data_IF_564094059546
#
_entry.id   IF_564094059546
#
_cell.length_a   1.000
_cell.length_b   1.000
_cell.length_c   1.000
_cell.angle_alpha   90.00
_cell.angle_beta   90.00
_cell.angle_gamma   90.00
#
_symmetry.space_group_name_H-M   'P 1'
#
loop_
_entity.id
_entity.type
_entity.pdbx_description
1 polymer ?
#
# COMPACT_ATOMS: atom_id res chain seq x y z
N UNK A 1 -18.52 -26.13 9.46
CA UNK A 1 -18.14 -24.76 9.88
C UNK A 1 -17.50 -23.81 8.34
N UNK A 2 -18.46 -23.03 7.99
CA UNK A 2 -17.76 -22.50 6.65
C UNK A 2 -16.71 -21.82 7.31
N UNK A 3 -15.10 -21.64 6.38
CA UNK A 3 -14.09 -20.62 6.44
C UNK A 3 -14.24 -19.89 6.47
N UNK A 4 -14.12 -19.45 7.66
CA UNK A 4 -14.64 -17.94 8.20
C UNK A 4 -13.63 -16.95 6.84
N UNK A 5 -14.26 -16.57 5.84
CA UNK A 5 -13.59 -15.45 5.08
C UNK A 5 -12.45 -14.56 5.26
N UNK A 6 -11.06 -14.49 4.84
CA UNK A 6 -10.17 -13.49 5.85
C UNK A 6 -9.51 -12.19 4.60
N UNK A 7 -9.55 -10.72 5.47
CA UNK A 7 -9.46 -9.92 4.81
C UNK A 7 -8.45 -9.76 5.39
N UNK A 8 -7.02 -9.48 3.45
CA UNK A 8 -5.50 -9.29 3.71
C UNK A 8 -5.33 -7.82 4.02
N UNK A 9 -4.89 -7.40 4.73
CA UNK A 9 -4.85 -5.78 4.97
C UNK A 9 -2.99 -5.70 4.08
N UNK A 10 -2.81 -4.24 3.56
CA UNK A 10 -1.88 -4.74 2.87
C UNK A 10 -1.06 -2.93 3.79
N UNK A 11 0.28 -2.75 4.16
CA UNK A 11 -0.14 -1.32 5.12
C UNK A 11 1.02 -0.69 4.33
N UNK A 12 1.26 0.60 4.62
CA UNK A 12 2.18 1.39 4.06
C UNK A 12 3.10 1.78 4.89
N UNK A 13 4.10 2.24 4.05
CA UNK A 13 5.80 2.57 5.32
C UNK A 13 5.64 1.55 5.83
N UNK A 14 7.00 0.85 4.81
CA UNK A 14 7.56 -0.25 4.84
C UNK A 14 9.14 0.27 5.79
N UNK A 15 9.66 1.34 5.20
CA UNK A 15 10.47 2.16 5.85
C UNK A 15 10.16 3.21 6.73
N UNK A 16 9.06 3.99 6.33
CA UNK A 16 8.95 5.35 7.00
C UNK A 16 8.18 5.04 8.32
N UNK A 17 7.65 3.54 8.65
CA UNK A 17 6.99 3.14 10.04
C UNK A 17 7.74 2.37 10.32
N UNK A 18 9.02 1.89 10.20
CA UNK A 18 10.02 0.86 10.75
C UNK A 18 9.18 1.52 12.62
N UNK A 19 9.64 1.98 13.25
CA UNK A 19 9.40 2.04 14.49
C UNK A 19 8.00 1.89 14.66
N UNK A 20 6.95 2.66 13.81
CA UNK A 20 5.51 2.31 14.52
C UNK A 20 5.16 0.35 14.79
N UNK A 21 5.92 -0.11 13.69
CA UNK A 21 6.00 -1.56 13.34
C UNK A 21 6.62 -2.39 14.40
N UNK A 22 7.17 -1.91 14.95
CA UNK A 22 8.79 -2.54 15.65
C UNK A 22 7.28 -2.36 17.54
N UNK A 23 6.67 -2.00 17.27
CA UNK A 23 5.48 -2.12 18.65
C UNK A 23 4.05 -2.61 18.15
N UNK A 24 3.46 -2.32 16.88
CA UNK A 24 2.15 -2.59 16.33
C UNK A 24 2.33 -4.31 16.08
N UNK A 25 3.52 -5.11 15.48
CA UNK A 25 3.42 -6.25 15.13
C UNK A 25 3.53 -7.23 16.42
N UNK A 26 4.67 -6.83 17.41
CA UNK A 26 4.24 -8.01 18.22
C UNK A 26 2.91 -7.68 19.12
N UNK A 27 2.20 -6.22 19.20
CA UNK A 27 0.77 -6.38 19.55
C UNK A 27 -0.26 -7.69 18.73
N UNK A 28 -0.13 -7.50 17.71
CA UNK A 28 -0.93 -7.83 16.85
C UNK A 28 -0.58 -9.49 16.61
N UNK A 29 0.87 -10.23 16.57
CA UNK A 29 0.72 -11.40 17.00
C UNK A 29 0.70 -12.26 18.48
N UNK A 30 0.87 -11.44 18.99
CA UNK A 30 1.00 -11.58 20.80
C UNK A 30 -0.70 -11.79 21.67
N UNK A 31 -1.17 -10.67 20.55
CA UNK A 31 -2.54 -10.50 21.56
C UNK A 31 -4.07 -10.29 20.49
N UNK A 32 -3.75 -11.50 19.70
CA UNK A 32 -4.96 -11.66 18.94
C UNK A 32 -6.48 -11.02 19.16
N UNK A 33 -6.59 -11.32 20.77
CA UNK A 33 -7.76 -10.98 21.16
C UNK A 33 -8.20 -9.40 20.81
N UNK A 34 -7.27 -8.86 20.51
CA UNK A 34 -7.72 -7.41 20.55
C UNK A 34 -8.05 -7.02 19.09
N UNK A 35 -7.74 -8.07 18.23
CA UNK A 35 -8.10 -7.86 16.48
C UNK A 35 -8.87 -8.67 15.77
N UNK A 36 -9.41 -8.10 14.90
CA UNK A 36 -10.66 -8.73 14.54
C UNK A 36 -10.53 -10.21 14.00
N UNK A 37 -11.21 -11.33 14.41
CA UNK A 37 -10.56 -12.77 13.70
C UNK A 37 -10.44 -12.90 12.27
N UNK A 38 -11.02 -11.72 11.53
CA UNK A 38 -10.74 -12.36 9.80
C UNK A 38 -9.59 -11.32 9.21
N UNK A 39 -9.14 -10.61 10.39
CA UNK A 39 -8.05 -9.82 9.73
C UNK A 39 -6.75 -10.47 10.40
N UNK A 40 -6.43 -9.86 9.05
CA UNK A 40 -4.76 -10.52 8.40
C UNK A 40 -3.76 -9.56 7.69
N UNK A 41 -2.53 -9.35 7.94
CA UNK A 41 -1.34 -8.42 7.50
C UNK A 41 -0.93 -9.40 6.31
N UNK A 42 -1.30 -8.87 4.93
CA UNK A 42 -0.83 -9.22 3.77
C UNK A 42 0.35 -9.00 3.22
N UNK A 43 0.68 -7.58 3.24
CA UNK A 43 2.11 -6.98 3.27
C UNK A 43 1.97 -5.74 4.22
N UNK A 44 3.73 -5.59 3.97
CA UNK A 44 3.89 -3.95 4.13
C UNK A 44 4.51 -3.39 3.12
N UNK A 45 4.30 -2.65 2.38
CA UNK A 45 4.88 -1.59 1.50
C UNK A 45 5.34 -0.64 1.57
N UNK A 46 6.76 0.02 0.75
CA UNK A 46 7.34 1.24 0.79
C UNK A 46 8.46 1.16 -0.27
N UNK A 47 9.11 1.89 -0.02
CA UNK A 47 10.55 2.20 -0.80
C UNK A 47 11.06 3.14 0.16
N UNK A 48 12.83 3.24 0.56
CA UNK A 48 13.63 4.54 0.64
C UNK A 48 13.31 5.95 -0.03
N UNK A 49 13.73 7.09 0.51
CA UNK A 49 13.46 8.14 -0.02
C UNK A 49 14.41 7.95 -1.50
N UNK A 50 15.64 7.75 -0.97
CA UNK A 50 16.63 7.60 -2.36
C UNK A 50 16.13 6.78 -2.96
N UNK A 51 15.24 6.14 -3.82
CA UNK A 51 15.01 5.67 -4.93
C UNK A 51 14.23 6.02 -5.93
N UNK A 52 15.23 5.90 -7.22
CA UNK A 52 15.02 6.59 -8.34
C UNK A 52 13.76 6.06 -8.86
N UNK A 53 13.56 5.00 -8.94
CA UNK A 53 12.34 3.85 -9.36
C UNK A 53 11.06 3.88 -8.24
N UNK A 54 11.08 4.93 -7.54
CA UNK A 54 9.57 5.03 -6.66
C UNK A 54 9.34 6.36 -7.57
N UNK A 55 7.79 6.14 -7.13
CA UNK A 55 6.82 7.12 -7.68
C UNK A 55 5.75 7.41 -7.46
N UNK A 56 5.77 7.25 -6.31
CA UNK A 56 4.82 7.66 -4.57
C UNK A 56 5.39 8.49 -4.19
N UNK A 57 4.08 9.27 -2.82
CA UNK A 57 4.65 9.67 -2.23
C UNK A 57 5.86 8.76 -0.77
N UNK A 58 6.82 9.97 -0.54
CA UNK A 58 7.73 9.46 0.21
C UNK A 58 8.04 9.96 1.66
N UNK A 59 8.11 9.60 2.93
CA UNK A 59 8.28 9.97 4.04
C UNK A 59 9.43 9.66 4.75
N UNK A 60 10.37 10.47 5.60
CA UNK A 60 11.11 10.35 6.38
C UNK A 60 11.16 8.72 7.28
N UNK A 61 12.06 7.93 6.75
CA UNK A 61 12.06 6.79 8.03
C UNK A 61 13.18 6.05 8.10
N UNK A 62 13.45 4.76 8.32
CA UNK A 62 14.78 3.54 8.44
C UNK A 62 15.39 3.87 7.37
N UNK A 63 16.51 4.01 7.09
CA UNK A 63 17.39 4.06 5.93
C UNK A 63 18.20 2.31 6.06
N UNK A 64 18.41 1.80 6.96
CA UNK A 64 18.81 0.55 6.76
C UNK A 64 18.22 -0.72 6.01
N UNK A 65 17.89 -1.11 5.28
CA UNK A 65 17.15 -1.87 4.17
C UNK A 65 17.31 -3.30 4.96
N UNK A 66 18.20 -3.47 5.54
CA UNK A 66 18.43 -4.98 6.12
C UNK A 66 17.70 -5.13 7.78
N UNK A 67 17.76 -4.21 8.51
CA UNK A 67 16.83 -3.96 9.92
C UNK A 67 15.45 -3.86 9.25
N UNK A 68 14.97 -3.63 8.33
CA UNK A 68 13.92 -3.13 7.83
C UNK A 68 13.26 -4.88 7.46
N UNK A 69 13.83 -5.73 6.32
CA UNK A 69 14.23 -6.90 6.17
C UNK A 69 14.00 -8.15 7.24
N UNK A 70 14.91 -7.65 8.22
CA UNK A 70 14.93 -8.40 9.58
C UNK A 70 13.54 -8.10 10.30
N UNK A 71 13.04 -7.51 10.57
CA UNK A 71 11.88 -7.20 10.88
C UNK A 71 10.66 -8.28 10.47
N UNK A 72 10.78 -7.62 8.92
CA UNK A 72 9.37 -8.73 8.64
C UNK A 72 9.37 -10.33 8.09
N UNK A 73 10.91 -10.39 8.00
CA UNK A 73 11.30 -12.01 8.34
C UNK A 73 10.57 -12.49 9.38
N UNK A 74 11.10 -11.86 10.68
CA UNK A 74 10.26 -11.97 12.59
C UNK A 74 9.59 -12.35 12.26
N UNK A 75 8.31 -11.78 11.58
CA UNK A 75 7.05 -11.77 11.58
C UNK A 75 6.50 -12.74 10.59
N UNK A 76 7.68 -13.15 9.19
CA UNK A 76 6.61 -13.36 8.04
C UNK A 76 5.42 -12.79 7.32
N UNK A 77 6.16 -11.89 7.21
CA UNK A 77 5.40 -10.75 6.48
C UNK A 77 6.18 -10.37 5.28
N UNK A 78 5.30 -10.40 4.17
CA UNK A 78 5.77 -9.93 2.88
C UNK A 78 5.99 -8.43 2.75
N UNK A 79 6.94 -8.26 2.14
CA UNK A 79 7.99 -6.81 1.89
C UNK A 79 7.19 -6.28 0.38
N UNK A 80 6.73 -5.27 0.00
CA UNK A 80 6.46 -4.96 -1.36
C UNK A 80 7.50 -3.76 -1.50
N UNK A 81 8.48 -3.42 -1.96
CA UNK A 81 9.49 -2.33 -3.07
C UNK A 81 8.33 -1.51 -3.95
N UNK A 82 8.33 -0.71 -3.54
CA UNK A 82 7.27 0.56 -4.18
C UNK A 82 8.26 1.38 -5.52
N UNK A 83 8.18 0.42 -6.63
CA UNK A 83 8.51 0.92 -7.79
C UNK A 83 7.71 1.49 -8.81
N UNK A 84 6.88 2.62 -8.23
CA UNK A 84 5.68 3.14 -9.14
C UNK A 84 6.30 4.09 -10.09
N UNK A 85 7.46 4.78 -10.68
CA UNK A 85 7.87 5.43 -11.58
C UNK A 85 7.36 5.29 -12.45
N UNK A 86 6.44 6.24 -13.24
CA UNK A 86 5.81 6.22 -14.27
C UNK A 86 7.01 6.35 -15.81
N UNK A 87 7.91 7.21 -15.76
CA UNK A 87 8.68 7.91 -16.30
C UNK A 87 10.22 7.53 -16.40
N UNK A 88 10.01 6.29 -16.21
CA UNK A 88 11.47 5.32 -16.51
C UNK A 88 11.78 5.11 -18.06
N UNK A 89 13.60 5.22 -18.20
CA UNK A 89 13.65 4.72 -19.29
C UNK A 89 15.05 3.72 -19.12
N UNK A 90 15.43 2.91 -19.89
CA UNK A 90 16.67 2.31 -20.02
C UNK A 90 17.85 2.48 -19.30
N UNK A 91 18.35 3.51 -19.45
CA UNK A 91 19.26 4.17 -18.94
C UNK A 91 18.94 4.16 -16.82
N UNK A 92 17.89 4.12 -16.57
CA UNK A 92 17.37 4.10 -15.27
C UNK A 92 17.38 2.90 -14.78
N UNK A 93 17.25 1.22 -15.48
CA UNK A 93 17.11 0.15 -15.22
C UNK A 93 18.69 -0.07 -14.37
N UNK A 94 19.76 0.47 -14.40
CA UNK A 94 21.03 0.16 -13.66
C UNK A 94 21.35 0.98 -12.69
N UNK A 95 20.18 1.88 -12.37
CA UNK A 95 20.86 2.39 -10.61
C UNK A 95 20.63 1.18 -9.50
N UNK A 96 21.95 1.41 -9.44
CA UNK A 96 22.33 0.67 -8.41
C UNK A 96 22.04 0.58 -7.14
N UNK A 97 21.66 1.81 -6.49
CA UNK A 97 20.58 1.36 -5.21
C UNK A 97 19.58 0.27 -5.52
N UNK A 98 18.52 0.73 -6.45
CA UNK A 98 17.34 0.01 -6.63
C UNK A 98 17.15 -1.86 -6.88
N UNK A 99 18.78 -1.46 -7.40
CA UNK A 99 19.47 -2.94 -7.97
C UNK A 99 19.77 -3.64 -6.12
N UNK A 100 20.63 -3.24 -6.02
CA UNK A 100 21.11 -3.78 -4.47
C UNK A 100 19.66 -3.50 -3.30
N UNK A 101 18.67 -3.09 -3.47
CA UNK A 101 17.70 -3.64 -2.80
C UNK A 101 16.84 -4.97 -3.21
N UNK A 102 16.44 -5.15 -4.67
CA UNK A 102 16.11 -5.80 -5.17
C UNK A 102 17.13 -7.22 -4.83
N UNK A 103 18.34 -7.64 -5.06
CA UNK A 103 19.09 -8.36 -4.37
C UNK A 103 18.80 -8.48 -2.97
N UNK A 104 18.69 -7.37 -2.14
CA UNK A 104 18.52 -7.81 -0.75
C UNK A 104 17.28 -7.97 -0.59
N UNK A 105 16.15 -7.96 -1.25
CA UNK A 105 14.85 -8.26 -0.72
C UNK A 105 14.52 -9.69 -1.36
N UNK A 106 14.64 -10.18 -2.47
CA UNK A 106 14.88 -11.49 -3.40
C UNK A 106 14.72 -12.32 -2.59
N UNK A 107 16.20 -12.17 -2.07
CA UNK A 107 16.65 -13.13 -0.61
C UNK A 107 15.88 -13.48 0.82
N UNK A 108 14.60 -12.61 0.90
CA UNK A 108 14.22 -12.96 2.11
C UNK A 108 13.05 -14.11 2.74
N UNK A 109 12.98 -14.59 3.58
CA UNK A 109 12.55 -16.16 3.87
C UNK A 109 11.23 -16.24 3.14
N UNK A 110 10.67 -14.48 3.64
CA UNK A 110 9.03 -14.76 2.61
C UNK A 110 9.32 -13.91 1.36
N UNK A 111 8.36 -14.48 0.47
CA UNK A 111 8.34 -14.37 -0.98
C UNK A 111 8.03 -12.73 -0.87
N UNK A 112 8.92 -11.45 -1.43
CA UNK A 112 8.89 -9.97 -1.85
C UNK A 112 8.21 -10.08 -2.85
N UNK A 113 7.34 -8.97 -2.74
CA UNK A 113 6.56 -8.24 -3.49
C UNK A 113 7.33 -6.71 -4.31
N UNK A 114 6.78 -6.35 -5.60
CA UNK A 114 7.29 -5.12 -5.99
C UNK A 114 5.88 -4.21 -6.79
N UNK A 115 5.24 -3.20 -6.29
CA UNK A 115 4.43 -2.37 -6.99
C UNK A 115 4.84 -1.73 -8.10
N UNK A 116 4.29 -1.89 -9.55
CA UNK A 116 5.05 -1.04 -10.60
C UNK A 116 4.07 -0.64 -11.27
N UNK A 117 4.88 0.15 -12.02
CA UNK A 117 3.89 0.75 -12.95
C UNK A 117 4.63 1.01 -14.45
N UNK A 118 6.05 0.55 -14.31
CA UNK A 118 6.29 0.95 -15.79
C UNK A 118 6.75 -0.40 -16.60
N UNK A 119 5.96 -0.85 -17.34
CA UNK A 119 5.95 -2.35 -17.97
C UNK A 119 7.88 -2.40 -18.85
N UNK A 120 8.60 -1.35 -18.31
CA UNK A 120 9.69 -1.27 -18.87
C UNK A 120 10.42 -1.98 -17.88
N UNK A 121 10.23 -1.56 -16.65
CA UNK A 121 11.14 -2.39 -14.98
C UNK A 121 10.64 -3.10 -15.03
N UNK A 122 9.29 -3.52 -15.39
CA UNK A 122 8.73 -4.85 -15.34
C UNK A 122 9.47 -6.17 -15.98
N UNK A 123 9.54 -5.80 -17.18
CA UNK A 123 10.49 -6.83 -18.17
C UNK A 123 11.88 -7.11 -17.67
N UNK A 124 12.36 -6.09 -17.31
CA UNK A 124 13.28 -6.06 -16.57
C UNK A 124 13.48 -7.12 -15.12
N UNK A 125 12.68 -6.46 -14.60
CA UNK A 125 12.43 -7.30 -13.04
C UNK A 125 12.40 -8.83 -13.07
N UNK A 126 11.68 -8.99 -13.67
CA UNK A 126 11.21 -10.58 -14.33
C UNK A 126 12.17 -11.43 -14.78
N UNK A 127 13.51 -10.88 -15.45
CA UNK A 127 14.65 -11.52 -16.08
C UNK A 127 15.13 -11.24 -14.74
N UNK A 128 15.80 -10.73 -13.83
CA UNK A 128 16.85 -10.12 -13.35
C UNK A 128 16.78 -11.10 -11.42
N UNK A 129 15.21 -10.78 -11.31
CA UNK A 129 14.88 -11.03 -9.95
C UNK A 129 13.53 -11.81 -9.95
N UNK A 130 13.75 -13.05 -10.69
CA UNK A 130 12.54 -14.03 -10.76
C UNK A 130 12.11 -14.62 -9.58
N UNK A 131 12.20 -14.04 -8.07
CA UNK A 131 11.37 -14.56 -6.93
C UNK A 131 10.33 -13.17 -6.75
N UNK A 132 10.97 -12.32 -7.13
CA UNK A 132 9.71 -11.39 -6.74
C UNK A 132 8.12 -11.37 -7.71
N UNK A 133 6.68 -11.51 -6.76
CA UNK A 133 5.45 -11.12 -7.76
C UNK A 133 5.60 -9.94 -7.38
N UNK A 134 4.52 -9.63 -8.45
CA UNK A 134 4.43 -8.16 -8.60
C UNK A 134 2.82 -8.02 -8.76
N UNK A 135 2.47 -6.33 -8.48
CA UNK A 135 1.82 -5.93 -7.91
C UNK A 135 1.27 -4.48 -8.89
N UNK A 136 0.38 -4.38 -9.82
CA UNK A 136 -0.20 -3.40 -10.60
C UNK A 136 -0.60 -2.18 -9.73
N UNK A 137 0.38 -1.18 -9.89
CA UNK A 137 0.13 0.11 -9.60
C UNK A 137 -1.15 0.98 -9.44
N UNK A 138 -2.14 1.37 -8.70
CA UNK A 138 -3.07 2.77 -8.46
C UNK A 138 -2.53 3.98 -9.67
N UNK A 139 -1.15 4.06 -9.26
CA UNK A 139 -0.09 5.21 -9.94
C UNK A 139 -0.67 4.80 -12.16
N UNK A 140 -0.83 3.95 -12.39
CA UNK A 140 -1.42 4.20 -14.11
C UNK A 140 -2.71 4.82 -13.95
N UNK A 141 -4.12 4.64 -12.98
CA UNK A 141 -4.80 5.65 -12.66
C UNK A 141 -6.11 4.89 -13.61
N UNK A 142 -6.10 3.84 -13.51
CA UNK A 142 -7.28 2.71 -14.43
C UNK A 142 -8.57 3.17 -13.97
N UNK A 143 -9.21 4.66 -14.43
CA UNK A 143 -10.49 4.94 -14.04
C UNK A 143 -11.59 4.62 -14.74
N UNK A 144 -11.70 3.48 -15.73
CA UNK A 144 -12.80 2.67 -16.48
C UNK A 144 -12.39 1.08 -16.17
N UNK A 145 -14.13 0.68 -15.75
CA UNK A 145 -13.88 -0.84 -15.81
C UNK A 145 -13.44 -1.53 -16.76
N UNK A 146 -13.32 -1.33 -17.74
CA UNK A 146 -12.37 -2.21 -18.99
C UNK A 146 -11.37 -2.43 -19.22
N UNK A 147 -10.25 -1.01 -18.49
CA UNK A 147 -9.38 -0.96 -18.18
C UNK A 147 -8.78 -1.93 -16.82
N UNK A 148 -9.30 -1.64 -15.84
CA UNK A 148 -9.04 -2.70 -15.31
C UNK A 148 -9.44 -4.09 -14.77
N UNK A 149 -10.37 -4.57 -15.96
CA UNK A 149 -10.73 -6.15 -16.30
C UNK A 149 -9.68 -6.19 -17.33
N UNK A 150 -8.84 -5.72 -18.40
CA UNK A 150 -8.03 -5.80 -19.08
C UNK A 150 -6.61 -6.00 -18.00
N UNK A 151 -6.18 -5.38 -17.10
CA UNK A 151 -5.15 -5.01 -16.20
C UNK A 151 -4.97 -6.67 -15.37
N UNK A 152 -6.22 -7.32 -15.23
CA UNK A 152 -6.55 -8.37 -14.47
C UNK A 152 -6.53 -9.47 -15.16
N UNK A 153 -6.53 -9.38 -16.10
CA UNK A 153 -6.02 -10.60 -17.23
C UNK A 153 -4.83 -10.68 -17.05
N UNK A 154 -3.77 -9.43 -17.03
CA UNK A 154 -2.20 -9.90 -16.91
C UNK A 154 -1.27 -11.01 -16.29
N UNK A 155 -1.25 -12.26 -16.78
CA UNK A 155 -0.41 -13.12 -15.78
C UNK A 155 0.75 -12.40 -14.90
N UNK A 156 1.12 -11.35 -15.21
CA UNK A 156 2.23 -10.52 -14.69
C UNK A 156 2.13 -10.40 -13.56
N UNK A 157 1.00 -9.81 -12.52
CA UNK A 157 0.57 -9.66 -11.82
C UNK A 157 -0.35 -10.40 -10.81
N UNK A 158 0.02 -10.70 -9.37
CA UNK A 158 -0.37 -11.31 -8.34
C UNK A 158 -1.46 -10.44 -8.14
N UNK A 159 -1.68 -8.96 -7.83
CA UNK A 159 -2.44 -8.00 -7.50
C UNK A 159 -2.89 -6.78 -8.58
N UNK A 160 -3.92 -6.62 -8.23
CA UNK A 160 -4.36 -5.39 -9.34
C UNK A 160 -4.62 -4.01 -8.05
N UNK A 161 -4.24 -2.79 -8.14
CA UNK A 161 -4.71 -1.79 -7.17
C UNK A 161 -5.27 -0.76 -8.23
N UNK A 162 -6.93 -0.94 -8.67
CA UNK A 162 -7.39 -0.30 -8.97
C UNK A 162 -7.46 1.15 -8.40
N UNK A 163 -8.34 2.52 -9.47
CA UNK A 163 -8.12 2.97 -9.04
C UNK A 163 -9.64 3.37 -8.14
N UNK A 164 -9.03 4.31 -6.83
CA UNK A 164 -10.04 4.15 -6.20
C UNK A 164 -11.58 5.02 -6.44
N UNK A 165 -11.68 5.61 -7.50
CA UNK A 165 -12.71 5.92 -7.79
C UNK A 165 -13.82 4.50 -8.55
N UNK A 166 -13.01 3.51 -8.38
CA UNK A 166 -13.74 2.20 -9.08
C UNK A 166 -14.18 0.69 -7.81
N UNK A 167 -13.91 1.51 -7.05
CA UNK A 167 -14.34 1.09 -5.65
C UNK A 167 -15.40 0.32 -4.74
N UNK A 168 -16.43 0.82 -5.82
CA UNK A 168 -17.95 0.80 -4.83
C UNK A 168 -18.81 0.73 -6.51
N UNK A 169 -18.31 0.23 -7.88
CA UNK A 169 -18.96 0.26 -8.91
C UNK A 169 -19.62 -0.99 -8.86
N UNK A 170 -20.73 -1.24 -9.73
CA UNK A 170 -21.67 -2.26 -9.18
C UNK A 170 -20.61 -3.61 -10.35
N UNK A 171 -20.15 -3.12 -11.65
CA UNK A 171 -19.66 -4.33 -12.70
C UNK A 171 -18.62 -5.41 -11.56
N UNK A 172 -18.33 -5.02 -10.42
CA UNK A 172 -17.47 -5.47 -9.77
C UNK A 172 -17.89 -7.04 -9.41
N UNK A 173 -19.17 -7.30 -9.33
CA UNK A 173 -19.85 -8.34 -9.16
C UNK A 173 -19.73 -9.54 -9.92
N UNK A 174 -19.62 -8.97 -11.45
CA UNK A 174 -19.74 -9.74 -12.87
C UNK A 174 -17.81 -10.30 -12.91
N UNK A 175 -17.06 -9.63 -12.05
CA UNK A 175 -15.67 -10.64 -11.85
C UNK A 175 -15.48 -11.86 -11.86
N UNK A 176 -14.64 -12.83 -12.36
CA UNK A 176 -14.85 -14.38 -12.08
C UNK A 176 -13.41 -14.02 -10.73
N UNK A 177 -13.93 -15.43 -9.88
CA UNK A 177 -13.59 -15.39 -8.86
C UNK A 177 -11.81 -15.23 -8.80
N UNK A 178 -11.04 -15.79 -9.70
CA UNK A 178 -9.39 -15.33 -10.22
C UNK A 178 -9.22 -13.81 -9.92
N UNK A 179 -10.56 -13.29 -10.79
CA UNK A 179 -10.43 -11.83 -10.79
C UNK A 179 -10.14 -11.21 -9.64
N UNK A 180 -11.30 -11.78 -9.07
CA UNK A 180 -11.49 -10.75 -7.45
C UNK A 180 -10.33 -11.46 -6.43
N UNK A 181 -9.72 -12.28 -6.48
CA UNK A 181 -8.79 -12.48 -5.51
C UNK A 181 -7.44 -11.52 -6.01
N UNK A 182 -7.61 -10.86 -7.46
CA UNK A 182 -6.35 -10.01 -7.49
C UNK A 182 -6.88 -8.61 -7.38
N UNK A 183 -8.08 -8.43 -7.41
CA UNK A 183 -8.21 -7.21 -6.77
C UNK A 183 -7.28 -6.31 -5.67
N UNK A 184 -7.08 -5.73 -5.41
CA UNK A 184 -6.29 -4.93 -4.02
C UNK A 184 -7.07 -3.73 -3.94
N UNK A 185 -8.06 -3.26 -3.39
CA UNK A 185 -8.77 -2.02 -2.99
C UNK A 185 -8.11 -1.24 -1.87
N UNK A 186 -7.80 -0.06 -2.72
CA UNK A 186 -7.36 1.10 -1.73
C UNK A 186 -8.52 1.95 -0.44
N UNK A 187 -8.33 1.62 0.30
CA UNK A 187 -9.21 1.91 1.35
C UNK A 187 -10.08 3.67 1.62
N UNK A 188 -8.56 3.86 1.98
CA UNK A 188 -8.86 5.12 3.02
C UNK A 188 -8.36 6.44 1.98
N UNK A 189 -8.48 6.16 0.60
CA UNK A 189 -8.10 7.64 -0.15
C UNK A 189 -9.07 8.47 0.36
N UNK A 190 -8.64 10.03 0.04
CA UNK A 190 -8.64 10.94 0.83
C UNK A 190 -8.41 12.21 -0.72
N UNK A 191 -8.40 11.55 -1.96
CA UNK A 191 -8.14 12.27 -2.97
C UNK A 191 -9.48 12.75 -3.72
N UNK A 192 -10.14 13.93 -4.24
CA UNK A 192 -11.24 14.41 -4.70
C UNK A 192 -11.60 12.87 -5.63
N UNK A 193 -12.92 12.77 -5.74
CA UNK A 193 -13.44 12.09 -6.65
C UNK A 193 -13.50 12.39 -7.88
N UNK A 194 -13.77 14.20 -8.30
CA UNK A 194 -13.88 14.75 -9.77
C UNK A 194 -12.82 14.88 -10.12
N UNK A 195 -11.16 14.40 -9.28
CA UNK A 195 -9.59 15.22 -9.59
C UNK A 195 -9.79 14.38 -11.41
N UNK A 196 -9.60 15.49 -12.06
CA UNK A 196 -8.94 15.03 -13.18
C UNK A 196 -7.28 15.05 -13.67
N UNK A 197 -6.57 15.38 -12.34
CA UNK A 197 -5.44 15.19 -12.59
C UNK A 197 -4.24 14.83 -11.98
N UNK A 198 -4.71 13.75 -11.32
CA UNK A 198 -4.53 12.42 -10.58
C UNK A 198 -2.88 11.77 -11.32
N UNK A 199 -3.55 11.09 -12.45
CA UNK A 199 -2.12 11.12 -13.42
C UNK A 199 -0.59 12.15 -13.26
N UNK A 200 -1.24 13.49 -13.23
CA UNK A 200 -0.21 14.60 -13.08
C UNK A 200 0.40 14.73 -12.18
N UNK A 201 -0.24 14.58 -10.68
CA UNK A 201 0.39 14.36 -9.66
C UNK A 201 1.62 13.14 -9.51
N UNK A 202 0.98 12.04 -9.84
CA UNK A 202 2.30 10.53 -9.84
C UNK A 202 3.54 10.96 -10.99
N UNK A 203 3.04 12.00 -12.02
CA UNK A 203 4.23 12.54 -12.99
C UNK A 203 5.35 13.56 -12.42
N UNK A 204 4.23 14.69 -11.77
CA UNK A 204 5.30 14.78 -10.99
C UNK A 204 6.32 14.41 -9.86
N UNK A 205 6.01 13.46 -9.05
CA UNK A 205 6.44 12.98 -8.45
C UNK A 205 8.17 11.73 -8.78
N UNK A 206 7.38 11.58 -10.26
CA UNK A 206 7.90 10.48 -11.05
C UNK A 206 9.28 11.37 -11.38
N UNK A 207 8.85 12.76 -12.20
CA UNK A 207 10.39 13.89 -12.25
C UNK A 207 10.75 13.90 -11.14
N UNK A 208 10.27 14.71 -10.07
CA UNK A 208 11.10 14.45 -8.93
C UNK A 208 12.53 13.29 -8.39
N UNK A 209 11.77 12.06 -8.41
CA UNK A 209 12.62 11.47 -7.61
C UNK A 209 13.81 10.74 -9.03
N UNK A 210 14.08 11.24 -10.40
CA UNK A 210 14.78 11.45 -11.65
C UNK A 210 15.72 12.16 -11.02
N UNK A 211 15.40 13.39 -10.38
CA UNK A 211 16.31 14.49 -10.58
C UNK A 211 15.74 15.79 -11.29
N UNK A 212 14.86 15.94 -11.78
CA UNK A 212 14.01 17.04 -12.48
C UNK A 212 14.07 17.85 -11.80
N UNK A 213 14.18 18.84 -12.04
CA UNK A 213 13.93 20.28 -11.69
C UNK A 213 12.48 20.29 -11.75
N UNK A 214 11.56 20.57 -11.54
CA UNK A 214 9.91 20.60 -11.84
C UNK A 214 9.42 21.24 -10.57
N UNK A 215 8.31 22.06 -10.49
CA UNK A 215 7.59 22.68 -9.84
C UNK A 215 6.64 21.51 -9.68
N UNK A 216 5.96 21.52 -8.01
CA UNK A 216 5.12 20.95 -7.47
C UNK A 216 3.85 20.54 -7.91
N UNK A 217 3.01 20.25 -8.26
CA UNK A 217 1.94 19.90 -8.64
C UNK A 217 0.92 20.22 -7.42
N UNK A 218 0.33 21.47 -8.09
CA UNK A 218 -0.99 22.41 -7.52
C UNK A 218 -2.31 21.31 -7.33
N UNK A 219 -2.19 20.64 -7.00
CA UNK A 219 -3.86 19.83 -6.66
C UNK A 219 -4.89 21.55 -6.71
N UNK A 220 -5.99 20.97 -7.72
CA UNK A 220 -6.70 22.10 -8.11
C UNK A 220 -8.38 21.39 -7.16
N UNK A 221 -8.06 20.26 -6.04
CA UNK A 221 -9.20 20.13 -5.48
C UNK A 221 -9.99 20.80 -4.66
N UNK A 222 -11.42 21.26 -4.44
CA UNK A 222 -11.78 22.25 -3.64
C UNK A 222 -11.45 22.65 -2.13
N UNK A 223 -11.00 21.24 -1.46
CA UNK A 223 -10.69 21.60 -0.24
C UNK A 223 -8.76 20.58 0.21
N UNK A 224 -8.17 21.54 -1.34
CA UNK A 224 -7.15 20.83 -1.26
C UNK A 224 -5.77 21.45 0.20
N UNK A 225 -6.42 22.59 0.30
CA UNK A 225 -5.79 23.37 1.65
C UNK A 225 -5.68 22.63 2.67
N UNK A 226 -6.72 21.91 2.28
CA UNK A 226 -7.17 20.96 4.29
C UNK A 226 -6.18 19.82 4.35
N UNK A 227 -5.41 19.37 3.37
CA UNK A 227 -4.65 18.21 3.18
C UNK A 227 -5.57 16.73 3.70
N UNK A 228 -4.91 15.53 4.18
CA UNK A 228 -5.26 14.86 4.35
C UNK A 228 -5.58 14.64 6.07
N UNK A 229 -6.45 14.02 6.36
CA UNK A 229 -7.15 13.83 7.37
C UNK A 229 -8.32 12.88 7.52
N UNK A 230 -8.28 11.98 8.54
CA UNK A 230 -8.90 10.93 9.03
C UNK A 230 -10.04 10.87 8.53
N UNK A 231 -11.04 11.70 9.26
CA UNK A 231 -12.31 12.10 8.80
C UNK A 231 -12.68 12.71 7.53
N UNK A 232 -11.63 13.11 6.29
CA UNK A 232 -11.82 13.68 5.08
C UNK A 232 -12.12 11.88 4.82
N UNK A 233 -11.36 11.16 4.69
CA UNK A 233 -10.92 9.63 4.33
C UNK A 233 -12.61 9.34 4.37
N UNK A 234 -12.96 9.33 5.49
CA UNK A 234 -14.17 8.73 5.70
C UNK A 234 -15.45 8.96 5.00
N UNK A 235 -15.17 10.49 4.57
CA UNK A 235 -16.03 10.99 3.76
C UNK A 235 -16.40 11.03 2.44
N UNK A 236 -15.16 10.67 2.25
CA UNK A 236 -15.18 10.41 0.35
C UNK A 236 -16.00 9.22 0.27
N UNK A 237 -16.89 9.27 -0.59
CA UNK A 237 -17.86 8.40 -1.58
C UNK A 237 -17.03 6.71 -1.40
N UNK A 238 -16.03 6.82 -2.04
CA UNK A 238 -15.16 5.50 -2.53
C UNK A 238 -14.49 5.10 -1.03
N UNK A 239 -14.35 5.41 -0.10
CA UNK A 239 -14.33 4.97 1.55
C UNK A 239 -14.86 3.43 1.30
N UNK A 240 -14.11 2.83 1.57
CA UNK A 240 -14.63 1.31 2.10
C UNK A 240 -14.22 0.78 3.66
N UNK A 241 -15.48 1.52 4.35
CA UNK A 241 -15.72 0.95 5.67
C UNK A 241 -15.19 -0.48 6.46
N UNK A 242 -15.27 -0.08 7.68
CA UNK A 242 -14.75 -1.97 8.44
C UNK A 242 -16.18 -2.35 8.18
N UNK A 243 -17.83 -1.99 8.27
CA UNK A 243 -18.94 -2.92 7.82
C UNK A 243 -19.11 -2.91 6.17
N UNK A 244 -18.14 -2.08 5.30
CA UNK A 244 -18.21 -2.61 3.72
C UNK A 244 -17.35 -3.98 4.10
N UNK A 245 -16.20 -4.20 4.15
CA UNK A 245 -15.28 -5.58 4.12
C UNK A 245 -16.03 -6.37 4.67
N UNK A 246 -16.87 -6.38 5.91
CA UNK A 246 -17.74 -7.82 6.55
C UNK A 246 -18.92 -8.15 5.82
N UNK A 247 -19.25 -6.77 5.10
CA UNK A 247 -20.61 -7.37 4.93
C UNK A 247 -21.24 -7.54 3.28
N UNK A 248 -19.78 -6.51 2.62
CA UNK A 248 -20.14 -6.46 1.07
C UNK A 248 -19.40 -7.29 0.32
N UNK A 249 -17.78 -6.93 0.92
CA UNK A 249 -16.93 -7.09 0.13
C UNK A 249 -16.43 -9.04 0.16
N UNK A 250 -16.28 -9.06 1.65
CA UNK A 250 -15.57 -10.93 1.66
C UNK A 250 -17.03 -11.44 0.94
N UNK A 251 -18.14 -11.30 1.54
CA UNK A 251 -19.31 -12.01 1.06
C UNK A 251 -19.33 -12.37 -0.64
N UNK A 252 -18.85 -11.71 -1.02
CA UNK A 252 -18.74 -11.76 -2.76
C UNK A 252 -17.31 -11.81 -2.99
N UNK A 253 -16.16 -12.47 -2.15
CA UNK A 253 -15.25 -13.49 -2.66
C UNK A 253 -13.67 -12.10 -2.90
N UNK A 254 -14.02 -10.73 -2.23
CA UNK A 254 -12.71 -10.26 -2.27
C UNK A 254 -12.01 -10.27 -1.05
N UNK A 255 -11.02 -10.14 -1.12
CA UNK A 255 -9.95 -10.29 0.03
C UNK A 255 -9.10 -9.75 0.40
N UNK A 256 -8.46 -8.80 -0.59
CA UNK A 256 -7.23 -7.83 -0.55
C UNK A 256 -7.58 -6.33 -0.23
N UNK A 257 -6.74 -6.25 1.00
CA UNK A 257 -7.36 -4.15 1.16
C UNK A 257 -6.02 -3.49 1.49
N UNK A 258 -5.80 -2.58 1.03
CA UNK A 258 -4.31 -1.52 0.96
C UNK A 258 -5.21 -0.37 1.47
N UNK A 259 -4.47 -0.17 2.75
CA UNK A 259 -4.59 1.00 3.48
C UNK A 259 -3.35 2.20 2.87
N UNK A 260 -3.85 3.40 2.66
CA UNK A 260 -3.21 4.64 2.13
C UNK A 260 -2.36 5.20 3.23
N UNK A 261 -1.16 5.65 3.33
CA UNK A 261 -0.58 6.18 4.77
C UNK A 261 1.23 6.70 4.70
N UNK A 262 1.28 6.64 3.01
CA UNK A 262 2.79 7.09 2.98
C UNK A 262 2.82 8.58 3.08
N UNK A 263 3.55 9.07 3.62
CA UNK A 263 4.10 10.86 3.91
C UNK A 263 2.98 11.42 4.55
N UNK A 264 2.23 10.46 5.55
CA UNK A 264 1.09 11.11 6.53
C UNK A 264 1.16 11.15 8.54
N UNK A 265 2.38 10.62 8.19
CA UNK A 265 2.96 10.49 9.76
C UNK A 265 2.27 9.14 9.86
N UNK A 266 3.08 8.84 11.17
CA UNK A 266 2.74 7.37 12.00
C UNK A 266 1.76 7.33 12.83
N UNK A 267 1.23 8.85 13.10
CA UNK A 267 -0.09 9.22 14.00
C UNK A 267 -0.95 8.40 13.55
N UNK A 268 -1.48 9.27 12.11
CA UNK A 268 -2.74 9.30 11.53
C UNK A 268 -2.46 7.55 10.94
N UNK A 269 -1.39 7.03 10.27
CA UNK A 269 -1.21 5.57 10.16
C UNK A 269 -1.94 4.88 11.18
N UNK A 270 -1.44 4.72 12.12
CA UNK A 270 -1.83 4.26 13.78
C UNK A 270 -3.44 4.15 13.63
N UNK A 271 -4.02 5.41 13.42
CA UNK A 271 -5.39 5.83 13.18
C UNK A 271 -6.11 5.24 12.61
N UNK A 272 -6.01 4.84 11.26
CA UNK A 272 -6.42 3.66 10.41
C UNK A 272 -6.05 2.32 10.79
N UNK A 273 -4.68 1.73 11.15
CA UNK A 273 -4.73 0.15 11.98
C UNK A 273 -5.63 0.23 12.78
N UNK A 274 -6.16 0.95 13.80
CA UNK A 274 -7.34 0.89 14.79
C UNK A 274 -8.58 0.65 14.15
N UNK A 275 -8.68 1.55 13.22
CA UNK A 275 -10.06 1.33 13.16
C UNK A 275 -10.58 0.20 12.02
N UNK A 276 -9.40 -0.52 11.28
CA UNK A 276 -9.41 -1.50 10.81
C UNK A 276 -9.26 -2.83 10.91
N UNK A 277 -8.03 -2.73 11.95
CA UNK A 277 -7.59 -3.67 12.74
C UNK A 277 -8.06 -3.96 14.08
N UNK A 278 -8.37 -3.70 14.65
CA UNK A 278 -8.61 -3.39 15.80
C UNK A 278 -10.17 -3.46 16.65
N UNK A 279 -10.30 -4.27 17.22
CA UNK A 279 -12.06 -4.45 18.00
C UNK A 279 -12.09 -3.03 18.58
N UNK A 280 -13.27 -2.61 18.56
CA UNK A 280 -13.34 -1.09 18.93
C UNK A 280 -13.35 -0.82 20.55
N UNK A 281 -13.63 -1.87 21.57
CA UNK A 281 -12.72 -2.18 22.84
C UNK A 281 -11.87 -2.03 22.96
N UNK A 282 -10.89 -2.48 22.46
CA UNK A 282 -9.35 -2.76 22.46
C UNK A 282 -8.49 -1.59 21.62
N UNK A 283 -9.31 -1.11 20.85
CA UNK A 283 -9.20 0.67 20.21
C UNK A 283 -7.80 1.68 21.38
N UNK A 284 -8.42 1.81 22.03
CA UNK A 284 -8.07 2.79 23.65
C UNK A 284 -6.87 2.13 24.28
N UNK A 285 -6.86 0.58 24.74
CA UNK A 285 -5.84 0.14 24.77
C UNK A 285 -4.66 0.02 24.09
N UNK A 286 -5.15 -0.15 23.06
CA UNK A 286 -3.78 -0.99 21.99
C UNK A 286 -2.61 0.23 21.24
N UNK A 287 -3.87 1.78 21.33
CA UNK A 287 -3.26 3.34 21.04
C UNK A 287 -2.25 3.65 22.58
N UNK A 288 -2.92 3.39 23.47
CA UNK A 288 -1.71 4.01 24.86
C UNK A 288 -0.77 2.89 24.39
N UNK A 289 -0.89 1.72 24.60
CA UNK A 289 0.34 0.97 24.36
C UNK A 289 1.92 1.50 23.40
N UNK A 290 0.77 1.71 22.42
CA UNK A 290 1.69 1.90 21.16
C UNK A 290 2.04 3.62 21.32
N UNK A 291 1.19 4.28 22.09
CA UNK A 291 1.88 5.60 22.17
C UNK A 291 3.16 5.47 23.62
N UNK A 292 3.13 4.80 24.91
CA UNK A 292 3.89 4.73 25.61
C UNK A 292 5.07 4.21 25.68
N UNK A 293 4.92 3.20 24.84
CA UNK A 293 6.38 2.51 24.19
C UNK A 293 7.29 3.59 23.34
N UNK A 294 6.84 4.26 22.06
CA UNK A 294 7.53 5.10 21.57
C UNK A 294 7.13 6.36 22.53
N UNK A 295 7.03 6.98 23.11
CA UNK A 295 7.49 8.34 24.16
C UNK A 295 8.37 7.33 25.21
N UNK A 296 8.57 6.09 25.20
CA UNK A 296 9.66 6.08 26.13
C UNK A 296 10.99 5.95 25.54
N UNK A 297 10.91 6.04 23.85
CA UNK A 297 12.12 6.46 23.59
C UNK A 297 12.50 7.37 23.20
N UNK A 298 11.86 8.44 23.39
CA UNK A 298 12.12 10.07 23.26
C UNK A 298 12.35 10.35 24.54
N UNK A 299 12.48 9.93 25.49
CA UNK A 299 13.20 9.99 26.76
C UNK A 299 14.56 9.71 27.30
#
# INVERSE_FOLDING_TARGET
MSKREKAYFHLPGLFEFYELYKVFLPLFYHHREYFYDWCEIGSIYGSPEDCLWGGGRLGEGNQNPYEVLSLMNQYHISSRLTFSNSLLQEKHLQDKRCNDLCTLFEKSDVQSGIIIHSDLLLEYLKKKYPRFYFVSSTTKVLTKFEQLVDELKREDFLYVVPDFRLNKVQQLENLLQKEKDKVEFLCNECCFIGCLERKKCYETVSRQNLGEDCLDHVCKAPDSHEGYRFSKAMQNSSFISVEDIQNNYLPKGFSQFKIEGRSLGSALVLEFLLYYMVKPEYQIHVREAIYLDNMLDLF
#
